data_IF_289183691983
#
_entry.id   IF_289183691983
#
_cell.length_a   1.000
_cell.length_b   1.000
_cell.length_c   1.000
_cell.angle_alpha   90.00
_cell.angle_beta   90.00
_cell.angle_gamma   90.00
#
_symmetry.space_group_name_H-M   'P 1'
#
loop_
_entity.id
_entity.type
_entity.pdbx_description
1 polymer ?
#
# COMPACT_ATOMS: atom_id res chain seq x y z
N UNK A 1 7.59 21.22 2.85
CA UNK A 1 8.53 21.02 1.35
C UNK A 1 8.80 19.13 1.09
N UNK A 2 8.56 19.76 -0.48
CA UNK A 2 8.76 18.40 -1.23
C UNK A 2 9.47 17.74 -1.78
N UNK A 3 10.24 16.69 -2.25
CA UNK A 3 11.55 16.32 -2.71
C UNK A 3 11.61 15.35 -3.39
N UNK A 4 11.71 14.89 -4.55
CA UNK A 4 11.59 13.84 -5.66
C UNK A 4 12.05 13.00 -4.93
N UNK A 5 12.06 11.81 -4.68
CA UNK A 5 12.45 9.95 -4.32
C UNK A 5 13.42 10.05 -5.77
N UNK A 6 14.60 9.86 -5.57
CA UNK A 6 15.41 9.24 -6.89
C UNK A 6 15.66 7.70 -6.65
N UNK A 7 14.95 7.11 -7.47
CA UNK A 7 14.94 5.60 -7.35
C UNK A 7 15.82 4.89 -7.36
N UNK A 8 16.93 3.88 -7.45
CA UNK A 8 17.50 3.07 -8.03
C UNK A 8 16.79 2.38 -9.36
N UNK A 9 17.41 2.40 -10.54
CA UNK A 9 16.91 1.74 -11.91
C UNK A 9 16.36 0.10 -11.42
N UNK A 10 17.00 -0.65 -10.67
CA UNK A 10 16.74 -1.99 -9.81
C UNK A 10 15.02 -1.73 -9.29
N UNK A 11 15.12 -0.60 -8.50
CA UNK A 11 13.66 -0.42 -8.28
C UNK A 11 12.29 -0.29 -8.56
N UNK A 12 12.79 0.28 -9.71
CA UNK A 12 11.89 0.67 -10.61
C UNK A 12 11.41 -0.32 -11.42
N UNK A 13 13.02 -1.20 -11.97
CA UNK A 13 12.36 -2.69 -12.83
C UNK A 13 11.35 -3.40 -12.13
N UNK A 14 11.61 -3.45 -10.81
CA UNK A 14 11.03 -4.71 -9.58
C UNK A 14 9.42 -3.99 -9.85
N UNK A 15 9.32 -2.90 -9.83
CA UNK A 15 7.78 -2.69 -9.54
C UNK A 15 7.29 -2.19 -11.33
N UNK A 16 7.98 -2.09 -12.31
CA UNK A 16 7.08 -2.43 -13.79
C UNK A 16 6.54 -3.97 -13.97
N UNK A 17 7.82 -4.73 -13.70
CA UNK A 17 7.90 -6.44 -13.42
C UNK A 17 6.75 -6.47 -12.63
N UNK A 18 6.52 -6.44 -11.29
CA UNK A 18 5.59 -6.72 -10.46
C UNK A 18 3.84 -6.30 -11.06
N UNK A 19 3.99 -5.26 -11.76
CA UNK A 19 2.98 -4.12 -12.80
C UNK A 19 2.18 -5.24 -13.72
N UNK A 20 3.33 -5.86 -14.72
CA UNK A 20 3.28 -7.04 -15.36
C UNK A 20 2.61 -8.08 -15.02
N UNK A 21 3.53 -8.72 -14.02
CA UNK A 21 2.58 -9.97 -12.90
C UNK A 21 1.03 -9.68 -12.20
N UNK A 22 0.76 -8.40 -11.93
CA UNK A 22 -0.71 -8.28 -11.74
C UNK A 22 -1.46 -8.21 -13.04
N UNK A 23 -0.92 -7.69 -14.21
CA UNK A 23 -1.79 -7.46 -15.14
C UNK A 23 -2.17 -9.20 -16.16
N UNK A 24 -1.12 -9.88 -15.92
CA UNK A 24 -0.85 -11.25 -16.23
C UNK A 24 -1.98 -12.12 -15.49
N UNK A 25 -1.67 -12.18 -14.08
CA UNK A 25 -2.91 -12.72 -13.23
C UNK A 25 -4.48 -11.87 -13.71
N UNK A 26 -4.62 -10.82 -13.65
CA UNK A 26 -6.41 -10.51 -14.02
C UNK A 26 -6.52 -10.60 -14.97
N UNK A 27 -5.40 -10.79 -16.47
CA UNK A 27 -6.10 -11.07 -17.31
C UNK A 27 -6.22 -13.10 -18.18
N UNK A 28 -5.66 -13.33 -17.06
CA UNK A 28 -5.77 -15.31 -17.06
C UNK A 28 -6.38 -15.72 -15.60
N UNK A 29 -6.88 -15.14 -15.11
CA UNK A 29 -8.13 -15.44 -13.81
C UNK A 29 -9.84 -15.52 -14.42
N UNK A 30 -10.22 -16.78 -14.43
CA UNK A 30 -11.27 -17.33 -15.10
C UNK A 30 -12.79 -16.81 -13.58
N UNK A 31 -13.72 -16.34 -14.36
CA UNK A 31 -14.60 -16.06 -13.54
C UNK A 31 -14.76 -16.91 -12.42
N UNK A 32 -14.72 -16.89 -10.81
CA UNK A 32 -15.27 -17.45 -9.85
C UNK A 32 -16.64 -16.32 -9.41
N UNK A 33 -17.52 -17.05 -9.20
CA UNK A 33 -18.87 -16.34 -8.73
C UNK A 33 -19.11 -15.40 -7.49
N UNK A 34 -17.60 -14.92 -6.65
CA UNK A 34 -17.77 -14.18 -6.14
C UNK A 34 -17.36 -12.21 -7.04
N UNK A 35 -16.57 -12.91 -7.93
CA UNK A 35 -16.66 -11.33 -8.40
C UNK A 35 -17.73 -10.20 -9.11
N UNK A 36 -18.51 -10.08 -8.60
CA UNK A 36 -19.73 -9.09 -9.31
C UNK A 36 -19.19 -7.64 -8.95
N UNK A 37 -18.11 -7.28 -8.75
CA UNK A 37 -17.35 -5.89 -8.71
C UNK A 37 -16.91 -5.57 -10.71
N UNK A 38 -17.14 -4.98 -11.24
CA UNK A 38 -17.47 -4.95 -12.44
C UNK A 38 -16.49 -4.22 -12.93
N UNK A 39 -15.49 -2.99 -11.99
CA UNK A 39 -15.00 -1.61 -12.70
C UNK A 39 -13.44 -2.33 -12.08
N UNK A 40 -13.00 -2.35 -11.01
CA UNK A 40 -11.74 -3.17 -10.51
C UNK A 40 -10.95 -3.80 -11.72
N UNK A 41 -11.42 -4.56 -12.13
CA UNK A 41 -10.99 -5.51 -13.05
C UNK A 41 -10.66 -5.06 -14.50
N UNK A 42 -10.83 -4.41 -14.66
CA UNK A 42 -11.13 -3.77 -16.30
C UNK A 42 -9.32 -2.59 -15.60
N UNK A 43 -9.36 -2.01 -14.21
CA UNK A 43 -7.79 -1.19 -14.10
C UNK A 43 -6.88 -2.35 -13.60
N UNK A 44 -7.27 -3.09 -13.40
CA UNK A 44 -5.87 -4.15 -13.39
C UNK A 44 -5.37 -4.78 -14.48
N UNK A 45 -6.20 -5.03 -15.52
CA UNK A 45 -5.76 -5.54 -16.81
C UNK A 45 -4.75 -4.16 -17.68
N UNK A 46 -5.57 -2.79 -17.12
CA UNK A 46 -4.80 -2.17 -18.09
C UNK A 46 -3.51 -1.83 -17.39
N UNK A 47 -3.38 -1.21 -16.11
CA UNK A 47 -2.66 -0.62 -15.57
C UNK A 47 -2.34 -1.65 -14.02
N UNK A 48 -2.70 -2.64 -13.76
CA UNK A 48 -2.35 -3.16 -12.82
C UNK A 48 -3.14 -2.52 -11.48
N UNK A 49 -4.04 -1.54 -11.57
CA UNK A 49 -4.87 -0.62 -10.66
C UNK A 49 -4.09 -0.04 -9.65
N UNK A 50 -3.55 0.83 -10.69
CA UNK A 50 -2.56 1.66 -10.08
C UNK A 50 -2.80 2.83 -9.12
N UNK A 51 -2.63 3.49 -8.00
CA UNK A 51 -2.94 4.74 -7.21
C UNK A 51 -1.89 4.94 -6.67
N UNK A 52 -2.00 6.83 -6.72
CA UNK A 52 -1.34 7.20 -5.89
C UNK A 52 -1.53 7.12 -4.47
N UNK A 53 -0.89 6.88 -3.24
CA UNK A 53 -0.74 6.49 -1.95
C UNK A 53 -0.26 7.36 -0.76
N UNK A 54 -0.38 7.52 0.33
CA UNK A 54 0.20 8.13 1.38
C UNK A 54 0.38 7.20 2.62
N UNK A 55 1.82 7.51 2.53
CA UNK A 55 2.79 6.26 3.45
C UNK A 55 3.62 7.51 4.76
N UNK A 56 2.62 7.46 5.71
CA UNK A 56 3.39 8.28 6.84
C UNK A 56 4.96 7.77 7.79
N UNK A 57 5.70 8.66 7.69
CA UNK A 57 6.82 8.37 8.25
C UNK A 57 6.62 9.02 9.80
N UNK A 58 7.12 7.89 10.70
CA UNK A 58 6.73 7.68 12.29
C UNK A 58 7.13 9.45 13.03
N UNK A 59 7.35 10.20 14.37
CA UNK A 59 7.75 11.24 14.84
C UNK A 59 9.31 11.16 14.18
N UNK A 60 9.62 12.35 13.81
CA UNK A 60 11.45 12.32 13.78
C UNK A 60 11.83 12.63 15.33
N UNK A 61 11.38 12.19 16.63
CA UNK A 61 11.80 12.87 17.99
C UNK A 61 11.50 11.89 18.84
N UNK A 62 12.20 10.28 18.23
CA UNK A 62 12.76 9.78 19.06
C UNK A 62 14.14 8.97 18.62
N UNK A 63 15.03 8.96 19.47
CA UNK A 63 15.90 8.48 19.17
C UNK A 63 16.36 7.54 18.36
N UNK A 64 16.92 7.36 17.21
CA UNK A 64 16.69 6.01 16.10
C UNK A 64 17.70 5.19 16.29
N UNK A 65 18.17 4.74 18.35
CA UNK A 65 18.23 3.76 18.26
C UNK A 65 16.86 2.77 19.87
N UNK A 66 16.85 1.24 19.56
CA UNK A 66 15.74 1.22 20.63
C UNK A 66 14.48 1.94 20.52
N UNK A 67 13.84 1.89 19.35
CA UNK A 67 12.85 1.01 19.71
C UNK A 67 12.22 0.18 18.06
N UNK A 68 12.77 -1.00 17.51
CA UNK A 68 12.10 -1.43 16.56
C UNK A 68 11.37 -1.80 16.09
N UNK A 69 10.19 -0.89 16.17
CA UNK A 69 8.81 -0.49 15.54
C UNK A 69 8.65 0.54 14.16
N UNK A 70 9.54 0.45 13.83
CA UNK A 70 9.63 0.91 12.22
C UNK A 70 9.56 -0.23 11.65
N UNK A 71 8.64 -1.12 12.01
CA UNK A 71 8.68 -2.23 11.03
C UNK A 71 7.51 -1.85 10.32
N UNK A 72 7.55 -1.61 8.93
CA UNK A 72 7.07 -2.25 7.96
C UNK A 72 6.32 -3.58 7.99
N UNK A 73 4.93 -3.60 9.36
CA UNK A 73 4.17 -4.23 9.86
C UNK A 73 3.26 -4.28 10.71
N UNK A 74 1.97 -4.32 9.66
CA UNK A 74 0.97 -4.31 10.76
C UNK A 74 1.24 -5.75 11.24
N UNK A 75 1.75 -5.54 12.72
CA UNK A 75 1.43 -7.00 13.79
C UNK A 75 0.25 -7.49 13.97
N UNK A 76 -0.94 -7.93 12.49
CA UNK A 76 -1.46 -8.85 12.68
C UNK A 76 -0.85 -10.55 11.63
N UNK A 77 -0.86 -10.94 12.63
CA UNK A 77 -0.51 -12.27 12.38
C UNK A 77 0.29 -13.01 10.92
N UNK A 78 1.26 -12.86 11.01
CA UNK A 78 2.39 -13.88 9.67
C UNK A 78 2.35 -13.10 8.64
N UNK A 79 3.05 -12.45 8.19
CA UNK A 79 3.44 -11.54 6.77
C UNK A 79 3.70 -10.27 6.99
N UNK A 80 4.93 -8.91 6.00
CA UNK A 80 4.95 -8.00 6.03
C UNK A 80 4.37 -7.54 5.04
N UNK A 81 3.38 -6.65 5.31
CA UNK A 81 1.61 -5.86 4.63
C UNK A 81 2.40 -4.61 4.85
N UNK A 82 2.18 -3.65 3.68
CA UNK A 82 2.58 -2.02 3.92
C UNK A 82 1.32 -1.30 3.49
N UNK A 83 1.15 -0.79 4.81
CA UNK A 83 -0.07 0.28 4.73
C UNK A 83 0.06 1.73 3.91
N UNK A 84 -0.78 1.49 3.21
CA UNK A 84 -0.77 3.39 2.33
C UNK A 84 -2.42 3.55 2.58
N UNK A 85 -2.62 5.16 2.70
CA UNK A 85 -3.71 5.89 2.88
C UNK A 85 -4.17 6.30 1.48
N UNK A 86 -5.17 6.33 1.47
CA UNK A 86 -5.85 7.78 0.17
C UNK A 86 -5.80 8.90 0.54
N UNK A 87 -5.89 9.72 1.69
CA UNK A 87 -5.49 10.79 2.37
C UNK A 87 -4.36 11.26 3.40
N UNK A 88 -3.92 12.26 2.77
CA UNK A 88 -2.63 12.65 4.30
C UNK A 88 -3.08 13.06 5.27
N UNK A 89 -4.64 12.96 6.06
CA UNK A 89 -4.88 13.18 6.80
C UNK A 89 -4.82 11.65 7.51
N UNK A 90 -5.94 11.09 7.24
CA UNK A 90 -6.18 9.70 7.68
C UNK A 90 -4.12 8.87 7.80
N UNK A 91 -3.50 9.24 7.06
CA UNK A 91 -1.99 8.82 7.38
C UNK A 91 -0.91 9.56 8.65
N UNK A 92 -1.15 10.67 9.02
CA UNK A 92 -1.09 11.51 9.72
C UNK A 92 -1.33 10.84 11.24
N UNK A 93 -3.00 10.82 10.84
CA UNK A 93 -3.66 10.10 12.34
C UNK A 93 -3.11 8.79 12.69
N UNK A 94 -2.64 7.99 11.72
CA UNK A 94 -2.55 6.52 11.58
C UNK A 94 -1.22 6.81 12.21
N UNK A 95 -0.57 7.72 11.88
CA UNK A 95 1.33 7.85 12.48
C UNK A 95 1.36 8.47 13.98
N UNK A 96 0.30 8.81 14.59
CA UNK A 96 -0.25 9.48 15.93
C UNK A 96 -0.97 10.81 16.09
N UNK A 97 -1.17 11.33 15.09
CA UNK A 97 -1.85 12.48 15.20
C UNK A 97 -1.48 13.36 15.62
N UNK A 98 -0.27 13.70 16.05
CA UNK A 98 0.57 14.78 16.51
C UNK A 98 1.38 15.90 16.04
N UNK A 99 0.89 17.23 16.99
CA UNK A 99 1.42 18.14 16.20
C UNK A 99 3.24 17.89 16.09
N UNK A 100 3.87 19.24 15.24
CA UNK A 100 5.51 19.47 15.37
C UNK A 100 6.04 18.74 13.72
N UNK A 101 7.04 19.03 13.57
CA UNK A 101 7.58 18.45 12.36
C UNK A 101 7.51 17.15 12.16
N UNK A 102 6.96 17.13 10.46
CA UNK A 102 6.54 15.32 10.25
C UNK A 102 7.11 14.93 9.29
N UNK A 103 7.08 13.73 8.34
CA UNK A 103 7.39 13.03 7.24
C UNK A 103 6.44 12.64 6.73
N UNK A 104 6.18 12.40 5.29
CA UNK A 104 5.30 11.24 4.53
C UNK A 104 5.62 11.00 3.27
N UNK A 105 5.44 10.12 2.66
CA UNK A 105 5.81 9.50 1.51
C UNK A 105 4.79 9.79 0.58
N UNK A 106 4.70 10.03 -0.86
CA UNK A 106 3.68 9.60 -1.71
C UNK A 106 4.26 8.69 -2.81
N UNK A 107 3.49 7.56 -2.64
CA UNK A 107 3.89 6.73 -3.56
C UNK A 107 2.99 6.43 -4.67
N UNK A 108 3.54 5.56 -5.81
CA UNK A 108 2.82 5.31 -7.04
C UNK A 108 2.60 3.70 -6.39
N UNK A 109 1.39 3.02 -6.12
CA UNK A 109 1.24 1.95 -5.49
C UNK A 109 0.24 0.99 -6.47
N UNK A 110 0.98 -0.69 -6.80
CA UNK A 110 0.15 -1.34 -7.76
C UNK A 110 -1.02 -1.96 -6.89
N UNK A 111 -2.33 -1.60 -6.68
CA UNK A 111 -3.52 -2.67 -5.84
C UNK A 111 -3.89 -3.26 -6.52
N UNK A 112 -3.45 -3.54 -7.32
CA UNK A 112 -4.14 -4.77 -7.99
C UNK A 112 -5.45 -5.46 -8.16
N UNK A 113 -6.02 -6.62 -7.78
CA UNK A 113 -7.49 -6.96 -7.16
C UNK A 113 -7.14 -6.81 -5.96
N UNK A 114 -8.15 -5.95 -5.27
CA UNK A 114 -8.81 -5.33 -4.11
C UNK A 114 -9.61 -6.30 -3.48
N UNK A 115 -9.10 -6.67 -2.06
CA UNK A 115 -9.74 -7.55 -1.33
C UNK A 115 -10.55 -6.73 -0.24
N UNK A 116 -12.02 -7.02 0.24
CA UNK A 116 -12.38 -5.70 1.05
C UNK A 116 -12.38 -6.51 2.62
N UNK A 117 -11.97 -5.75 3.40
CA UNK A 117 -11.68 -6.33 5.05
C UNK A 117 -13.05 -6.70 5.14
N UNK A 118 -13.66 -8.02 5.12
CA UNK A 118 -14.86 -8.44 5.55
C UNK A 118 -14.58 -9.42 7.13
N UNK A 119 -14.85 -8.68 8.36
CA UNK A 119 -14.55 -9.47 9.47
C UNK A 119 -13.14 -10.86 10.12
N UNK A 120 -13.71 -11.00 10.88
CA UNK A 120 -12.56 -12.60 11.78
C UNK A 120 -11.99 -13.67 10.55
N UNK A 121 -13.00 -13.73 9.58
CA UNK A 121 -13.32 -15.00 9.46
C UNK A 121 -12.97 -15.62 8.17
N UNK A 122 -12.80 -14.13 7.11
CA UNK A 122 -12.19 -14.54 5.97
C UNK A 122 -10.78 -14.33 5.96
N UNK A 123 -10.03 -14.21 6.61
CA UNK A 123 -8.56 -14.27 6.60
C UNK A 123 -7.57 -15.55 6.35
N UNK A 124 -8.55 -16.72 6.23
CA UNK A 124 -7.96 -18.09 5.95
C UNK A 124 -8.03 -18.48 4.19
N UNK A 125 -9.57 -17.94 3.81
CA UNK A 125 -10.47 -17.81 2.37
C UNK A 125 -9.98 -17.04 1.42
N UNK A 126 -9.71 -15.66 1.94
CA UNK A 126 -9.86 -14.44 1.02
C UNK A 126 -8.11 -14.00 0.77
N UNK A 127 -7.29 -14.68 1.24
CA UNK A 127 -6.08 -14.74 0.00
C UNK A 127 -5.95 -15.24 -0.91
N UNK A 128 -6.66 -16.06 -1.36
CA UNK A 128 -6.89 -16.95 -2.97
C UNK A 128 -7.22 -15.61 -3.80
N UNK A 129 -5.79 -15.39 -4.78
CA UNK A 129 -6.38 -14.52 -5.74
C UNK A 129 -6.65 -12.70 -5.64
N UNK A 130 -6.32 -11.92 -4.35
CA UNK A 130 -6.11 -10.61 -3.97
C UNK A 130 -4.90 -10.57 -3.80
N UNK A 131 -4.44 -9.32 -4.59
CA UNK A 131 -3.17 -8.26 -4.35
C UNK A 131 -2.94 -7.53 -3.54
N UNK A 132 -4.18 -7.48 -2.53
CA UNK A 132 -4.26 -6.06 -1.72
C UNK A 132 -5.51 -6.20 -1.06
N UNK A 133 -5.68 -5.32 0.33
CA UNK A 133 -6.95 -5.56 0.87
C UNK A 133 -6.90 -3.91 1.24
N UNK A 134 -8.21 -3.72 1.22
CA UNK A 134 -8.99 -2.54 1.60
C UNK A 134 -9.47 -2.19 2.90
N UNK A 135 -8.94 -1.34 3.62
CA UNK A 135 -10.04 -1.10 4.96
C UNK A 135 -10.73 0.12 4.73
N UNK A 136 -12.03 0.07 5.81
CA UNK A 136 -13.18 0.59 5.92
C UNK A 136 -12.47 2.46 6.41
N UNK A 137 -11.42 2.71 6.72
CA UNK A 137 -10.66 4.19 7.33
C UNK A 137 -9.81 4.78 5.60
N UNK A 138 -10.35 3.93 4.33
CA UNK A 138 -9.29 4.09 3.21
C UNK A 138 -7.92 3.77 3.36
N UNK A 139 -7.80 2.77 4.20
CA UNK A 139 -6.17 2.75 4.14
C UNK A 139 -6.15 1.19 2.84
N UNK A 140 -5.12 0.57 2.28
CA UNK A 140 -4.51 -0.32 1.45
C UNK A 140 -3.51 -1.24 1.92
N UNK A 141 -3.69 -2.50 2.13
CA UNK A 141 -2.53 -3.00 2.49
C UNK A 141 -1.87 -3.91 1.23
N UNK A 142 -1.04 -3.60 1.41
CA UNK A 142 0.15 -4.52 -0.32
C UNK A 142 0.49 -5.55 0.42
N UNK A 143 0.41 -6.78 0.21
CA UNK A 143 1.22 -8.10 0.78
C UNK A 143 2.69 -8.30 0.17
N UNK A 144 2.73 -7.10 -1.03
CA UNK A 144 4.28 -7.82 -1.79
C UNK A 144 4.96 -6.12 -1.61
N UNK A 145 6.35 -6.24 -1.58
CA UNK A 145 6.90 -4.60 -1.43
C UNK A 145 7.11 -3.78 -2.74
N UNK A 146 7.16 -5.00 -3.70
CA UNK A 146 7.50 -4.55 -5.19
C UNK A 146 6.42 -3.90 -5.68
N UNK A 147 4.91 -4.27 -5.05
CA UNK A 147 4.12 -2.80 -5.67
C UNK A 147 4.32 -1.89 -5.00
N UNK A 148 5.14 -1.07 -4.24
CA UNK A 148 5.30 0.36 -3.87
C UNK A 148 6.10 0.87 -4.20
N UNK A 149 6.16 2.37 -4.78
CA UNK A 149 7.36 2.77 -5.35
C UNK A 149 7.42 3.95 -5.06
N UNK A 150 8.26 4.78 -3.88
CA UNK A 150 8.37 5.97 -3.77
C UNK A 150 8.10 6.97 -4.57
N UNK A 151 7.40 8.21 -4.61
CA UNK A 151 7.96 9.38 -5.42
C UNK A 151 8.24 10.37 -4.81
N UNK A 152 7.90 11.12 -3.54
CA UNK A 152 7.93 12.08 -3.38
C UNK A 152 8.24 12.31 -1.74
N UNK A 153 8.50 12.54 -1.27
CA UNK A 153 9.19 13.12 0.42
C UNK A 153 8.52 14.17 0.40
N UNK A 154 7.61 14.42 1.57
CA UNK A 154 6.80 15.26 2.38
C UNK A 154 7.46 15.93 3.94
N UNK A 155 8.06 16.90 3.93
CA UNK A 155 8.32 17.13 5.02
C UNK A 155 7.07 18.68 5.81
N UNK A 156 6.27 18.62 6.37
CA UNK A 156 5.38 18.81 6.75
C UNK A 156 5.50 19.83 8.06
N UNK A 157 4.56 20.70 8.88
CA UNK A 157 4.63 20.99 10.31
C UNK A 157 2.77 21.33 10.05
N UNK A 158 2.25 20.64 11.38
CA UNK A 158 1.37 20.82 11.76
C UNK A 158 0.95 22.04 13.25
#
# INVERSE_FOLDING_TARGET
MVFKVQNLPRTVTRFEEYREVVKSRAGNGGESAAEKGGEDHARCVADGNEVMRFYCLGPTNGGAYENGNSAWTFSSGKGAAVCTYSGSGAAHENAGGGRGRRAMLVCRVIAGRVGKQLGFDSLIEGRVGYDSVSGDSGELLVFDSRAVLPCFLIIYKL
#
